data_IF_455869884354
#
_entry.id   IF_455869884354
#
_cell.length_a   1.000
_cell.length_b   1.000
_cell.length_c   1.000
_cell.angle_alpha   90.00
_cell.angle_beta   90.00
_cell.angle_gamma   90.00
#
_symmetry.space_group_name_H-M   'P 1'
#
loop_
_entity.id
_entity.type
_entity.pdbx_description
1 polymer ?
#
# COMPACT_ATOMS: atom_id res chain seq x y z
N UNK A 1 -15.57 -11.28 17.14
CA UNK A 1 -14.74 -12.38 15.84
C UNK A 1 -15.58 -13.15 15.46
N UNK A 2 -15.52 -13.02 13.87
CA UNK A 2 -16.17 -14.34 13.33
C UNK A 2 -15.37 -15.60 13.30
N UNK A 3 -15.44 -17.13 13.45
CA UNK A 3 -14.90 -17.97 13.02
C UNK A 3 -15.30 -18.74 11.58
N UNK A 4 -14.02 -18.95 10.67
CA UNK A 4 -14.11 -19.41 9.49
C UNK A 4 -13.10 -20.42 9.27
N UNK A 5 -13.55 -21.71 8.97
CA UNK A 5 -13.15 -23.04 9.13
C UNK A 5 -12.51 -23.26 7.70
N UNK A 6 -11.18 -23.60 7.43
CA UNK A 6 -10.17 -23.89 6.10
C UNK A 6 -9.51 -24.80 5.93
N UNK A 7 -9.51 -25.33 4.88
CA UNK A 7 -8.32 -26.63 4.76
C UNK A 7 -6.94 -25.96 4.19
N UNK A 8 -6.21 -26.11 4.90
CA UNK A 8 -4.69 -25.68 3.99
C UNK A 8 -4.04 -26.75 3.75
N UNK A 9 -2.66 -26.99 2.46
CA UNK A 9 -1.62 -28.18 2.99
C UNK A 9 -0.31 -27.56 4.23
N UNK A 10 -0.47 -28.89 4.10
CA UNK A 10 0.11 -29.62 6.07
C UNK A 10 1.37 -28.37 6.26
N UNK A 11 2.17 -28.36 4.56
CA UNK A 11 3.56 -27.82 4.57
C UNK A 11 3.27 -26.16 5.11
N UNK A 12 2.51 -25.68 4.56
CA UNK A 12 1.78 -24.00 4.89
C UNK A 12 1.57 -24.34 6.62
N UNK A 13 0.88 -25.31 7.02
CA UNK A 13 0.11 -25.32 8.63
C UNK A 13 2.02 -25.36 9.46
N UNK A 14 2.99 -25.82 8.92
CA UNK A 14 3.89 -25.93 10.08
C UNK A 14 4.66 -24.85 9.64
N UNK A 15 4.78 -23.93 8.12
CA UNK A 15 5.77 -22.47 8.27
C UNK A 15 4.90 -21.52 8.69
N UNK A 16 3.55 -21.32 8.85
CA UNK A 16 2.84 -20.36 9.69
C UNK A 16 3.29 -20.64 11.08
N UNK A 17 2.80 -21.96 11.91
CA UNK A 17 3.22 -22.32 13.39
C UNK A 17 4.73 -21.86 13.80
N UNK A 18 5.81 -22.09 12.63
CA UNK A 18 6.95 -21.79 12.79
C UNK A 18 7.72 -20.04 12.81
N UNK A 19 7.05 -19.71 12.02
CA UNK A 19 7.19 -18.02 12.27
C UNK A 19 5.98 -17.30 13.12
N UNK A 20 4.73 -17.84 13.37
CA UNK A 20 4.23 -17.45 14.65
C UNK A 20 4.69 -17.34 15.82
N UNK A 21 5.70 -18.82 15.93
CA UNK A 21 6.45 -18.93 17.18
C UNK A 21 7.31 -18.16 16.74
N UNK A 22 8.33 -17.62 16.22
CA UNK A 22 9.36 -16.46 15.92
C UNK A 22 9.02 -15.26 16.48
N UNK A 23 7.60 -14.87 15.81
CA UNK A 23 7.54 -13.63 15.81
C UNK A 23 6.44 -13.42 16.72
N UNK A 24 5.86 -14.19 17.64
CA UNK A 24 5.06 -13.97 18.88
C UNK A 24 3.36 -13.61 18.48
N UNK A 25 2.68 -13.66 17.28
CA UNK A 25 1.72 -13.39 16.64
C UNK A 25 1.07 -15.02 16.65
N UNK A 26 -0.28 -14.98 16.84
CA UNK A 26 -1.53 -16.35 17.13
C UNK A 26 -0.87 -16.73 15.28
N UNK A 27 -1.83 -17.53 15.39
CA UNK A 27 -1.98 -18.16 13.69
C UNK A 27 -3.15 -17.48 13.13
N UNK A 28 -4.58 -18.00 14.11
CA UNK A 28 -5.44 -16.24 14.10
C UNK A 28 -5.19 -14.89 13.12
N UNK A 29 -3.83 -14.36 13.93
CA UNK A 29 -3.96 -13.52 13.67
C UNK A 29 -2.76 -12.91 12.23
N UNK A 30 -2.19 -14.21 11.76
CA UNK A 30 -1.40 -14.33 10.89
C UNK A 30 -2.53 -14.26 9.54
N UNK A 31 -3.74 -15.40 9.64
CA UNK A 31 -4.39 -15.46 8.90
C UNK A 31 -5.25 -14.13 8.89
N UNK A 32 -5.98 -13.43 9.62
CA UNK A 32 -6.79 -12.14 9.59
C UNK A 32 -5.88 -11.32 8.99
N UNK A 33 -4.67 -10.89 9.44
CA UNK A 33 -4.02 -10.30 8.75
C UNK A 33 -3.75 -10.20 7.36
N UNK A 34 -2.92 -11.30 6.61
CA UNK A 34 -2.64 -11.41 5.45
C UNK A 34 -3.94 -12.10 4.66
N UNK A 35 -5.12 -12.06 4.97
CA UNK A 35 -6.54 -11.64 4.45
C UNK A 35 -6.80 -10.16 4.90
N UNK A 36 -6.69 -9.54 5.42
CA UNK A 36 -7.41 -8.21 5.35
C UNK A 36 -5.75 -7.07 4.44
N UNK A 37 -4.71 -7.72 4.50
CA UNK A 37 -3.78 -7.04 3.18
C UNK A 37 -4.29 -7.46 1.99
N UNK A 38 -4.26 -8.28 1.82
CA UNK A 38 -4.73 -9.02 -0.09
C UNK A 38 -5.98 -8.67 -0.02
N UNK A 39 -7.38 -8.17 0.81
CA UNK A 39 -8.25 -7.33 0.73
C UNK A 39 -8.02 -6.04 0.28
N UNK A 40 -7.42 -5.14 0.97
CA UNK A 40 -6.76 -4.31 0.66
C UNK A 40 -6.35 -3.77 -0.13
N UNK A 41 -5.37 -4.71 -0.87
CA UNK A 41 -4.81 -4.52 -2.78
C UNK A 41 -5.99 -4.82 -3.16
N UNK A 42 -6.90 -5.85 -3.06
CA UNK A 42 -7.79 -6.22 -4.38
C UNK A 42 -8.89 -4.52 -4.42
N UNK A 43 -9.50 -4.87 -3.28
CA UNK A 43 -10.46 -3.15 -3.85
C UNK A 43 -9.63 -2.12 -3.80
N UNK A 44 -8.16 -1.78 -3.42
CA UNK A 44 -7.77 -0.29 -3.81
C UNK A 44 -7.54 -0.07 -5.61
N UNK A 45 -7.53 -1.46 -6.06
CA UNK A 45 -8.01 -1.20 -7.73
C UNK A 45 -9.16 -0.58 -8.08
N UNK A 46 -10.28 -1.70 -7.63
CA UNK A 46 -11.28 -0.64 -8.18
C UNK A 46 -11.92 0.28 -7.48
N UNK A 47 -11.29 0.59 -6.06
CA UNK A 47 -11.42 1.83 -5.37
C UNK A 47 -11.23 3.20 -6.74
N UNK A 48 -9.56 3.15 -6.62
CA UNK A 48 -9.15 4.05 -7.77
C UNK A 48 -9.77 3.98 -9.14
N UNK A 49 -10.15 3.24 -9.75
CA UNK A 49 -10.94 2.56 -10.97
C UNK A 49 -12.10 3.73 -10.85
N UNK A 50 -12.73 3.28 -9.90
CA UNK A 50 -14.04 4.22 -10.02
C UNK A 50 -13.74 5.73 -9.64
N UNK A 51 -12.88 6.12 -8.76
CA UNK A 51 -12.35 7.49 -8.10
C UNK A 51 -12.12 8.46 -9.74
N UNK A 52 -11.48 7.60 -10.46
CA UNK A 52 -10.67 8.35 -11.84
C UNK A 52 -11.41 8.02 -12.63
N UNK A 53 -12.75 7.38 -12.85
CA UNK A 53 -13.94 7.56 -13.90
C UNK A 53 -14.53 8.95 -13.59
N UNK A 54 -14.61 9.76 -12.29
CA UNK A 54 -14.76 10.82 -11.77
C UNK A 54 -14.03 11.93 -11.87
N UNK A 55 -13.19 11.79 -12.43
CA UNK A 55 -11.87 12.73 -11.76
C UNK A 55 -11.97 14.01 -13.29
N UNK A 56 -12.28 15.13 -13.39
CA UNK A 56 -12.21 16.00 -14.17
C UNK A 56 -10.58 16.67 -14.02
N UNK A 57 -9.97 17.48 -15.31
CA UNK A 57 -8.70 17.53 -15.39
C UNK A 57 -8.81 18.92 -15.25
N UNK A 58 -9.75 19.63 -15.69
CA UNK A 58 -9.98 20.71 -15.63
C UNK A 58 -11.11 21.64 -14.92
N UNK A 59 -11.23 20.65 -13.92
CA UNK A 59 -11.72 21.07 -12.30
C UNK A 59 -10.49 21.14 -11.55
N UNK A 60 -10.21 20.19 -11.28
CA UNK A 60 -8.68 19.81 -10.94
C UNK A 60 -8.24 21.44 -10.59
N UNK A 61 -7.56 21.68 -12.32
CA UNK A 61 -6.87 22.56 -12.84
C UNK A 61 -7.31 23.83 -12.09
N UNK A 62 -8.54 24.35 -11.83
CA UNK A 62 -9.26 25.42 -11.43
C UNK A 62 -9.25 25.37 -10.00
N UNK A 63 -9.70 24.36 -9.27
CA UNK A 63 -8.99 24.48 -8.09
C UNK A 63 -7.64 24.88 -7.62
N UNK A 64 -6.93 24.31 -8.27
CA UNK A 64 -5.37 24.91 -7.80
C UNK A 64 -5.01 26.41 -8.17
N UNK A 65 -5.35 26.79 -8.80
CA UNK A 65 -5.63 28.00 -9.31
C UNK A 65 -5.94 28.92 -7.84
N UNK A 66 -6.98 28.33 -6.85
CA UNK A 66 -6.63 29.12 -5.50
C UNK A 66 -5.50 29.25 -4.76
N UNK A 67 -5.39 28.39 -5.13
CA UNK A 67 -3.42 28.28 -4.33
C UNK A 67 -2.86 29.45 -4.61
N UNK A 68 -2.30 30.59 -3.93
CA UNK A 68 -1.40 31.78 -4.10
C UNK A 68 -0.52 31.46 -4.61
N UNK A 69 0.65 32.03 -5.72
CA UNK A 69 1.52 31.51 -6.06
C UNK A 69 2.41 32.19 -5.05
N UNK A 70 3.07 31.07 -4.27
CA UNK A 70 4.19 31.16 -3.18
C UNK A 70 5.54 30.99 -4.33
N UNK A 71 6.98 32.21 -3.97
CA UNK A 71 8.08 31.81 -4.08
C UNK A 71 8.83 31.03 -3.38
N UNK A 72 8.57 30.60 -1.81
CA UNK A 72 9.44 30.63 -0.64
C UNK A 72 8.57 28.98 -0.42
N UNK A 73 9.36 27.90 -0.94
CA UNK A 73 8.87 26.84 -0.77
C UNK A 73 9.77 26.37 0.78
N UNK A 74 9.12 26.16 2.25
CA UNK A 74 10.00 25.72 3.12
C UNK A 74 10.97 25.05 2.35
N UNK A 75 11.65 25.04 3.37
CA UNK A 75 13.20 23.76 3.30
C UNK A 75 12.92 22.26 3.58
N UNK A 76 12.02 22.12 4.10
CA UNK A 76 11.40 20.65 4.49
C UNK A 76 10.29 20.06 3.06
N UNK A 77 10.00 21.47 2.80
CA UNK A 77 8.99 20.72 1.26
C UNK A 77 9.76 20.67 0.17
N UNK A 78 11.55 20.68 0.29
CA UNK A 78 11.86 21.34 -0.81
C UNK A 78 12.63 19.81 -1.60
N UNK A 79 11.87 19.79 -3.19
CA UNK A 79 12.42 18.59 -3.30
C UNK A 79 14.27 18.71 -4.01
N UNK A 80 14.74 17.02 -3.55
CA UNK A 80 15.93 17.28 -3.83
C UNK A 80 16.67 17.67 -5.10
N UNK A 81 17.55 18.02 -5.66
CA UNK A 81 18.23 18.65 -6.51
C UNK A 81 17.97 17.32 -7.29
N UNK A 82 18.80 16.43 -6.96
CA UNK A 82 18.80 15.25 -7.98
C UNK A 82 17.65 14.11 -7.69
N UNK A 83 16.77 13.44 -8.12
CA UNK A 83 16.01 12.12 -7.49
C UNK A 83 17.26 11.10 -6.86
N UNK A 84 16.79 10.63 -5.97
CA UNK A 84 17.80 9.13 -5.33
C UNK A 84 17.99 8.51 -6.79
N UNK A 85 18.81 8.20 -6.61
CA UNK A 85 19.28 6.62 -8.09
C UNK A 85 18.01 5.86 -7.40
N UNK A 86 17.77 5.02 -8.54
CA UNK A 86 16.67 4.52 -8.57
C UNK A 86 17.28 3.15 -8.02
N UNK A 87 16.92 2.54 -6.90
CA UNK A 87 17.13 1.13 -6.49
C UNK A 87 17.26 -0.09 -7.76
N UNK A 88 16.42 0.45 -8.77
CA UNK A 88 15.92 -0.76 -9.60
C UNK A 88 16.91 -0.90 -10.62
N UNK A 89 18.02 -0.52 -10.59
CA UNK A 89 18.71 -0.60 -11.66
C UNK A 89 20.04 -1.56 -11.34
N UNK A 90 19.82 -2.02 -9.79
CA UNK A 90 20.84 -3.03 -9.51
C UNK A 90 20.42 -4.32 -9.75
N UNK A 91 18.81 -4.76 -9.77
CA UNK A 91 18.29 -6.18 -9.45
C UNK A 91 18.53 -6.80 -11.20
N UNK A 92 19.44 -6.43 -12.70
CA UNK A 92 19.29 -6.97 -13.64
C UNK A 92 20.51 -6.80 -14.23
N UNK A 93 21.52 -7.19 -12.91
CA UNK A 93 23.01 -7.21 -13.42
C UNK A 93 23.46 -8.75 -13.10
#
# INVERSE_FOLDING_TARGET
>A
MSTITIEIPEYLRKQVEALSAAEGFSIDQFFATAASEKLSVIRELDYIASRAAGADEAEFEEVLKCIPASSEIPEWDRLPASPPESPRQEADA
#
